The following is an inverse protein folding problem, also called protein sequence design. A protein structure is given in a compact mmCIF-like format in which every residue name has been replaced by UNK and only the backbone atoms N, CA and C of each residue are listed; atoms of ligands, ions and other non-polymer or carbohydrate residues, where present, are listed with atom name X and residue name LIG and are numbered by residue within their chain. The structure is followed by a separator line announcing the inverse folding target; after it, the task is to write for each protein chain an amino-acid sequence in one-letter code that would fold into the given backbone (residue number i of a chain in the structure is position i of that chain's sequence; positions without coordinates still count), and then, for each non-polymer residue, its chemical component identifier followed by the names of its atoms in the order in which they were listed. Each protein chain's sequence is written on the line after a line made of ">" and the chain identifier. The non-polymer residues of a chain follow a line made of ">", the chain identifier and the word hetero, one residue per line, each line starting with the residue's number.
data_IF_757581445842
#
_entry.id   IF_757581445842
#
_cell.length_a   1.000
_cell.length_b   1.000
_cell.length_c   1.000
_cell.angle_alpha   90.00
_cell.angle_beta   90.00
_cell.angle_gamma   90.00
#
_symmetry.space_group_name_H-M   'P 1'
#
loop_
_entity.id
_entity.type
_entity.pdbx_description
1 polymer ?
#
# COMPACT_ATOMS: atom_id res chain seq x y z
N UNK A 1 -74.80 -15.10 51.81
CA UNK A 1 -74.20 -13.89 52.18
C UNK A 1 -72.91 -13.92 51.42
N UNK A 2 -73.31 -13.19 50.17
CA UNK A 2 -73.04 -11.79 49.66
C UNK A 2 -70.93 -11.61 49.35
N UNK A 3 -70.70 -12.29 48.42
CA UNK A 3 -70.26 -10.53 47.67
C UNK A 3 -68.99 -10.62 47.69
N UNK A 4 -68.33 -10.51 46.62
CA UNK A 4 -67.41 -9.66 45.56
C UNK A 4 -67.13 -8.27 46.34
N UNK A 5 -65.89 -7.59 45.80
CA UNK A 5 -65.00 -7.61 44.87
C UNK A 5 -63.73 -7.02 44.78
N UNK A 6 -63.20 -6.84 43.76
CA UNK A 6 -61.97 -6.27 43.35
C UNK A 6 -62.09 -4.39 43.81
N UNK A 7 -60.82 -3.91 43.75
CA UNK A 7 -60.48 -2.54 43.49
C UNK A 7 -59.14 -2.36 43.62
N UNK A 8 -58.25 -2.10 42.62
CA UNK A 8 -57.07 -1.19 42.33
C UNK A 8 -57.77 0.31 42.14
N UNK A 9 -56.57 1.52 42.03
CA UNK A 9 -55.11 1.16 41.69
C UNK A 9 -54.15 2.36 42.73
N UNK A 10 -52.54 2.02 42.73
CA UNK A 10 -52.26 3.39 42.61
C UNK A 10 -50.92 3.09 41.09
N UNK A 11 -50.83 4.35 40.64
CA UNK A 11 -50.10 4.25 39.20
C UNK A 11 -48.93 5.30 39.95
N UNK A 12 -47.52 5.14 39.40
CA UNK A 12 -46.36 5.66 39.26
C UNK A 12 -45.20 4.93 38.97
N UNK A 13 -44.24 4.71 38.17
CA UNK A 13 -44.19 6.09 36.61
C UNK A 13 -42.45 5.67 36.15
N UNK A 14 -42.90 5.10 35.01
CA UNK A 14 -42.04 5.40 34.01
C UNK A 14 -40.88 4.53 34.21
N UNK A 15 -40.82 3.73 33.17
CA UNK A 15 -39.76 2.84 32.51
C UNK A 15 -39.32 3.87 31.03
N UNK A 16 -37.25 4.08 30.65
CA UNK A 16 -37.59 4.57 29.30
C UNK A 16 -37.77 3.95 28.11
N UNK A 17 -38.67 3.99 27.13
CA UNK A 17 -39.08 3.48 26.42
C UNK A 17 -37.82 3.62 25.23
N UNK A 18 -37.59 1.86 24.67
CA UNK A 18 -37.27 1.85 23.29
C UNK A 18 -37.80 3.08 22.33
N UNK A 19 -37.12 3.60 21.16
CA UNK A 19 -37.73 3.95 20.05
C UNK A 19 -37.26 3.07 18.88
N UNK A 20 -39.01 2.76 18.62
CA UNK A 20 -39.58 2.21 17.00
C UNK A 20 -38.96 3.24 16.74
N UNK A 21 -38.83 2.98 15.45
CA UNK A 21 -38.27 3.83 14.43
C UNK A 21 -39.06 2.69 12.88
N UNK A 22 -40.10 2.87 12.95
CA UNK A 22 -40.74 2.44 11.06
C UNK A 22 -41.00 3.86 10.85
N UNK A 23 -40.18 4.04 9.95
CA UNK A 23 -39.60 5.34 8.64
C UNK A 23 -39.43 4.43 7.31
N UNK A 24 -39.89 4.30 6.87
CA UNK A 24 -40.42 4.24 5.14
C UNK A 24 -39.75 5.40 4.47
N UNK A 25 -38.32 5.20 3.68
CA UNK A 25 -37.39 6.21 2.70
C UNK A 25 -36.59 5.45 2.52
N UNK A 26 -36.76 5.00 0.86
CA UNK A 26 -36.45 5.00 -0.20
C UNK A 26 -35.09 4.19 -0.03
N UNK A 27 -35.24 2.87 -0.49
CA UNK A 27 -33.73 1.72 -0.72
C UNK A 27 -32.81 2.75 -1.51
N UNK A 28 -32.21 3.75 -1.28
CA UNK A 28 -31.02 4.01 -2.27
C UNK A 28 -29.51 2.89 -2.33
N UNK A 29 -29.88 1.64 -2.98
CA UNK A 29 -29.74 0.63 -3.33
C UNK A 29 -27.65 1.13 -3.46
N UNK A 30 -27.15 0.36 -2.69
CA UNK A 30 -25.57 -0.43 -3.29
C UNK A 30 -24.95 -0.02 -4.81
N UNK A 31 -25.25 1.27 -5.45
CA UNK A 31 -24.88 1.30 -6.81
C UNK A 31 -24.34 2.83 -7.13
N UNK A 32 -23.24 2.95 -5.99
CA UNK A 32 -22.36 4.25 -5.75
C UNK A 32 -21.27 4.01 -7.23
N UNK A 33 -20.68 2.71 -7.44
CA UNK A 33 -20.02 2.20 -8.80
C UNK A 33 -20.72 2.76 -9.73
N UNK A 34 -22.38 2.84 -10.32
CA UNK A 34 -23.07 2.87 -11.36
C UNK A 34 -22.69 4.79 -11.46
N UNK A 35 -22.85 5.69 -10.03
CA UNK A 35 -22.67 7.11 -10.29
C UNK A 35 -20.91 7.11 -11.00
N UNK A 36 -20.36 6.47 -10.86
CA UNK A 36 -18.98 6.71 -11.09
C UNK A 36 -18.69 6.70 -12.54
N UNK A 37 -19.69 4.71 -13.09
CA UNK A 37 -19.41 4.87 -14.55
C UNK A 37 -20.31 6.02 -15.94
N UNK A 38 -21.19 6.61 -14.63
CA UNK A 38 -21.93 7.99 -15.42
C UNK A 38 -21.02 9.73 -15.57
N UNK A 39 -20.08 9.14 -14.46
CA UNK A 39 -18.81 10.37 -14.23
C UNK A 39 -18.13 10.19 -15.20
N UNK A 40 -17.63 9.08 -15.29
CA UNK A 40 -16.65 8.86 -16.57
C UNK A 40 -17.18 8.52 -17.88
N UNK A 41 -17.93 8.61 -18.22
CA UNK A 41 -19.04 8.64 -19.34
C UNK A 41 -19.08 9.88 -19.35
N UNK A 42 -19.90 11.14 -18.98
CA UNK A 42 -19.71 12.28 -18.75
C UNK A 42 -18.21 12.92 -19.02
N UNK A 43 -17.69 12.62 -18.40
CA UNK A 43 -15.81 12.90 -18.56
C UNK A 43 -15.45 12.72 -20.39
N UNK A 44 -15.58 11.43 -20.67
CA UNK A 44 -15.33 11.21 -21.81
C UNK A 44 -16.06 11.62 -23.20
N UNK A 45 -17.81 12.04 -22.79
CA UNK A 45 -18.81 12.96 -23.52
C UNK A 45 -18.03 14.21 -23.97
N UNK A 46 -17.73 14.88 -22.47
CA UNK A 46 -16.59 15.97 -22.62
C UNK A 46 -15.48 16.02 -23.21
N UNK A 47 -15.07 15.31 -23.15
CA UNK A 47 -13.58 15.09 -24.15
C UNK A 47 -14.04 14.98 -25.53
N UNK A 48 -14.96 14.10 -25.92
CA UNK A 48 -15.39 13.73 -27.25
C UNK A 48 -15.70 15.38 -27.85
N UNK A 49 -16.62 16.07 -26.93
CA UNK A 49 -17.15 17.22 -27.37
C UNK A 49 -16.49 18.51 -27.47
N UNK A 50 -15.05 18.15 -26.81
CA UNK A 50 -14.46 19.64 -27.14
C UNK A 50 -13.19 18.96 -27.76
N UNK A 51 -12.76 17.81 -28.55
CA UNK A 51 -11.57 17.34 -29.36
C UNK A 51 -12.41 17.80 -30.67
N UNK A 52 -13.75 17.96 -30.85
CA UNK A 52 -14.49 17.91 -32.54
C UNK A 52 -13.54 19.53 -32.91
N UNK A 53 -12.47 19.25 -33.76
CA UNK A 53 -12.02 20.36 -34.45
C UNK A 53 -13.07 20.85 -35.57
N UNK A 54 -13.89 22.24 -35.89
CA UNK A 54 -14.79 22.26 -36.75
C UNK A 54 -14.63 22.12 -38.04
N UNK A 55 -13.21 22.76 -38.43
CA UNK A 55 -12.56 22.67 -39.51
C UNK A 55 -11.85 21.43 -40.53
N UNK A 56 -12.47 21.53 -41.98
CA UNK A 56 -12.32 20.26 -42.64
C UNK A 56 -10.86 20.39 -43.18
N UNK A 57 -10.01 19.24 -43.46
CA UNK A 57 -8.40 19.87 -43.35
C UNK A 57 -8.36 19.37 -44.98
N UNK A 58 -7.81 20.34 -45.78
CA UNK A 58 -7.36 20.54 -47.24
C UNK A 58 -5.83 20.15 -47.09
N UNK A 59 -5.70 19.58 -48.57
CA UNK A 59 -4.35 19.25 -49.47
C UNK A 59 -4.30 20.76 -49.92
N UNK A 60 -2.50 21.12 -50.40
CA UNK A 60 -2.20 22.04 -50.94
C UNK A 60 -2.95 22.00 -52.46
N UNK A 61 -2.95 20.68 -52.81
CA UNK A 61 -3.63 20.33 -54.39
C UNK A 61 -5.28 21.21 -54.61
N UNK A 62 -5.89 20.44 -53.61
CA UNK A 62 -7.03 21.12 -53.73
C UNK A 62 -7.40 22.41 -53.50
N UNK A 63 -6.58 23.19 -52.69
CA UNK A 63 -6.29 24.55 -51.84
C UNK A 63 -6.04 25.21 -53.74
N UNK A 64 -5.04 24.54 -54.03
CA UNK A 64 -4.42 25.61 -55.44
C UNK A 64 -5.32 25.50 -56.61
N UNK A 65 -6.10 24.19 -56.65
CA UNK A 65 -7.12 24.06 -58.10
C UNK A 65 -8.43 24.19 -58.04
N UNK A 66 -8.78 24.18 -57.04
CA UNK A 66 -10.23 24.54 -56.31
C UNK A 66 -11.04 25.88 -55.92
N UNK A 67 -10.31 26.20 -54.60
CA UNK A 67 -10.33 27.43 -53.95
C UNK A 67 -9.66 28.45 -54.36
N UNK A 68 -8.79 28.87 -54.69
CA UNK A 68 -7.90 29.72 -55.33
C UNK A 68 -7.99 29.95 -57.29
N UNK A 69 -8.60 29.31 -57.83
CA UNK A 69 -8.79 29.40 -59.34
C UNK A 69 -10.14 29.41 -59.10
N UNK A 70 -11.04 29.33 -58.77
CA UNK A 70 -12.34 29.68 -58.20
C UNK A 70 -12.45 30.73 -57.69
N UNK A 71 -11.47 31.49 -57.23
CA UNK A 71 -11.32 32.18 -56.51
C UNK A 71 -12.63 32.75 -55.26
N UNK A 72 -12.39 31.90 -54.72
CA UNK A 72 -13.81 32.02 -53.49
C UNK A 72 -13.07 31.65 -52.17
N UNK A 73 -12.14 32.24 -51.89
CA UNK A 73 -11.53 32.53 -50.95
C UNK A 73 -11.55 34.37 -50.88
N UNK A 74 -11.64 34.71 -49.37
CA UNK A 74 -12.23 36.11 -48.84
C UNK A 74 -10.86 36.00 -48.15
N UNK A 75 -10.58 35.49 -46.95
CA UNK A 75 -9.13 36.03 -46.23
C UNK A 75 -8.51 34.49 -45.97
N UNK A 76 -6.82 34.67 -46.06
CA UNK A 76 -6.32 33.45 -45.12
C UNK A 76 -5.89 34.27 -43.69
N UNK A 77 -5.90 33.31 -42.83
CA UNK A 77 -5.07 33.75 -41.58
C UNK A 77 -4.10 32.44 -41.07
N UNK A 78 -2.20 32.27 -41.01
CA UNK A 78 -1.66 31.42 -40.80
C UNK A 78 -1.47 31.95 -39.31
N UNK A 79 -1.98 30.43 -38.24
CA UNK A 79 -2.00 30.38 -36.95
C UNK A 79 -0.52 29.55 -36.83
N UNK A 80 -0.17 29.76 -35.92
CA UNK A 80 1.33 29.77 -35.14
C UNK A 80 2.41 28.87 -36.13
N UNK A 81 2.43 29.62 -37.50
CA UNK A 81 3.19 29.50 -38.29
C UNK A 81 3.31 28.02 -38.95
N UNK A 82 2.32 27.41 -38.98
CA UNK A 82 1.91 25.81 -39.11
C UNK A 82 0.80 25.59 -39.66
N UNK A 83 -0.43 26.22 -39.90
CA UNK A 83 -1.90 25.91 -40.24
C UNK A 83 -2.27 27.45 -40.66
N UNK A 84 -2.53 27.59 -42.15
CA UNK A 84 -3.31 27.74 -43.03
C UNK A 84 -4.76 27.86 -42.56
N UNK A 85 -5.40 29.14 -42.05
CA UNK A 85 -7.22 29.07 -42.19
C UNK A 85 -7.90 29.67 -42.81
N UNK A 86 -8.18 29.21 -43.71
CA UNK A 86 -8.96 29.76 -45.09
C UNK A 86 -10.74 30.24 -44.48
N UNK A 87 -10.73 31.19 -45.13
CA UNK A 87 -12.47 32.06 -44.93
C UNK A 87 -12.93 32.01 -46.45
N UNK A 88 -14.11 31.09 -47.12
CA UNK A 88 -14.44 31.27 -47.98
C UNK A 88 -15.36 32.66 -48.12
N UNK A 89 -15.61 33.23 -49.15
CA UNK A 89 -16.89 34.18 -49.31
C UNK A 89 -18.21 34.03 -48.66
N UNK A 90 -18.96 34.65 -48.13
CA UNK A 90 -20.47 34.34 -47.81
C UNK A 90 -21.34 34.05 -48.82
N UNK A 91 -21.08 35.00 -49.85
CA UNK A 91 -22.26 34.22 -51.30
C UNK A 91 -21.53 33.06 -52.20
N UNK A 92 -20.43 32.32 -51.09
CA UNK A 92 -20.11 30.47 -51.86
C UNK A 92 -20.30 29.74 -50.98
N UNK A 93 -20.46 30.11 -49.39
CA UNK A 93 -20.87 29.22 -48.54
C UNK A 93 -22.48 28.69 -48.78
N UNK A 94 -22.87 27.34 -48.79
CA UNK A 94 -23.79 26.77 -48.83
C UNK A 94 -23.80 26.20 -50.29
N UNK A 95 -23.29 26.31 -51.39
CA UNK A 95 -23.24 25.89 -52.79
C UNK A 95 -22.12 25.29 -53.02
N UNK A 96 -22.10 24.10 -54.06
CA UNK A 96 -21.40 23.12 -54.25
C UNK A 96 -20.11 22.24 -53.24
N UNK A 97 -18.98 22.97 -53.52
CA UNK A 97 -18.09 21.82 -52.53
C UNK A 97 -18.49 22.44 -51.12
N UNK A 98 -19.01 23.70 -50.58
CA UNK A 98 -19.34 24.27 -49.60
C UNK A 98 -20.37 23.81 -48.76
N UNK A 99 -21.14 22.93 -49.28
CA UNK A 99 -22.66 22.64 -49.30
C UNK A 99 -22.90 22.18 -47.64
N UNK A 100 -21.54 21.59 -47.05
CA UNK A 100 -21.50 21.27 -45.10
C UNK A 100 -21.29 22.24 -44.42
N UNK A 101 -21.19 23.50 -45.34
CA UNK A 101 -20.65 24.58 -44.17
C UNK A 101 -22.13 25.28 -44.05
N UNK A 102 -22.90 25.66 -42.75
CA UNK A 102 -23.53 26.43 -42.78
C UNK A 102 -23.61 27.85 -43.05
N UNK A 103 -24.22 28.52 -43.62
CA UNK A 103 -24.15 29.98 -44.15
C UNK A 103 -24.06 31.06 -43.09
N UNK A 104 -23.87 30.79 -41.68
CA UNK A 104 -23.49 31.47 -40.59
C UNK A 104 -22.42 31.15 -39.60
N UNK A 105 -21.72 30.51 -40.42
CA UNK A 105 -19.91 29.68 -39.50
C UNK A 105 -19.23 31.01 -39.69
N UNK A 106 -19.00 32.05 -38.50
CA UNK A 106 -18.05 32.73 -38.05
C UNK A 106 -16.65 32.19 -38.16
N UNK A 107 -16.11 31.05 -38.45
CA UNK A 107 -15.39 30.39 -38.19
C UNK A 107 -13.75 30.00 -39.17
N UNK A 108 -12.77 29.64 -38.96
CA UNK A 108 -12.38 29.09 -39.96
C UNK A 108 -12.95 27.98 -40.87
N UNK A 109 -12.59 27.90 -42.14
CA UNK A 109 -13.87 26.67 -42.99
C UNK A 109 -13.35 25.59 -43.16
N UNK A 110 -12.10 25.66 -43.74
CA UNK A 110 -10.86 25.01 -44.31
C UNK A 110 -9.47 25.19 -43.46
N UNK A 111 -8.75 24.29 -42.95
CA UNK A 111 -7.50 24.29 -42.41
C UNK A 111 -6.46 23.45 -43.47
N UNK A 112 -5.20 24.31 -43.38
CA UNK A 112 -4.41 23.57 -44.18
C UNK A 112 -3.07 23.57 -43.54
N UNK A 113 -2.43 22.35 -43.66
CA UNK A 113 -0.99 22.63 -43.31
C UNK A 113 -0.05 23.34 -44.01
N UNK A 114 0.79 24.21 -43.32
CA UNK A 114 1.96 24.75 -44.29
C UNK A 114 3.45 24.48 -43.78
N UNK A 115 4.25 23.32 -44.59
CA UNK A 115 5.46 23.13 -43.96
C UNK A 115 5.94 24.51 -43.66
N UNK A 116 6.49 25.12 -44.72
CA UNK A 116 7.40 27.08 -43.99
C UNK A 116 6.35 27.74 -44.84
N UNK A 117 6.19 28.72 -44.28
CA UNK A 117 5.69 30.03 -44.31
C UNK A 117 6.35 30.67 -45.55
N UNK A 118 7.39 30.80 -46.13
CA UNK A 118 8.16 31.28 -47.10
C UNK A 118 7.66 30.50 -48.35
N UNK A 119 7.50 29.00 -48.18
CA UNK A 119 7.01 27.95 -49.41
C UNK A 119 6.10 28.83 -49.58
N UNK A 120 4.95 28.56 -48.69
CA UNK A 120 3.72 29.30 -48.68
C UNK A 120 3.24 30.61 -49.15
N UNK A 121 3.80 31.24 -49.18
CA UNK A 121 4.18 32.42 -49.62
C UNK A 121 4.35 32.90 -51.02
N UNK A 122 5.30 32.35 -51.31
CA UNK A 122 5.55 32.12 -52.86
C UNK A 122 5.22 30.95 -53.55
N UNK A 123 4.46 30.62 -53.10
CA UNK A 123 3.47 29.61 -53.51
C UNK A 123 2.14 30.57 -54.05
N UNK A 124 1.31 31.47 -53.36
CA UNK A 124 0.26 31.74 -52.74
C UNK A 124 0.63 32.83 -53.77
N UNK A 125 1.83 34.04 -54.07
CA UNK A 125 2.19 34.91 -54.78
C UNK A 125 2.26 34.35 -56.28
N UNK A 126 2.87 33.40 -56.83
CA UNK A 126 2.62 32.82 -57.66
C UNK A 126 1.68 32.19 -58.48
N UNK A 127 0.74 32.20 -57.60
CA UNK A 127 -1.43 31.52 -57.73
C UNK A 127 -1.35 33.05 -58.48
N UNK A 128 -1.39 34.47 -57.23
CA UNK A 128 -1.80 35.51 -57.77
C UNK A 128 -1.28 36.08 -58.81
N UNK A 129 -0.08 35.51 -59.95
CA UNK A 129 0.53 36.48 -60.58
C UNK A 129 -1.09 36.62 -61.77
N UNK A 130 -1.01 37.94 -62.30
CA UNK A 130 -2.36 38.21 -63.32
C UNK A 130 -3.47 38.83 -62.63
N UNK A 131 -3.75 39.07 -61.18
CA UNK A 131 -4.82 39.17 -60.25
C UNK A 131 -4.31 41.17 -60.04
N UNK A 132 -5.33 41.54 -60.09
CA UNK A 132 -5.76 42.81 -59.80
C UNK A 132 -5.73 43.07 -58.34
N UNK A 133 -4.46 44.22 -57.82
CA UNK A 133 -4.49 44.17 -56.51
C UNK A 133 -5.06 44.37 -55.49
N UNK A 134 -7.01 44.79 -56.22
CA UNK A 134 -8.23 45.00 -55.54
C UNK A 134 -8.49 43.68 -55.30
N UNK A 135 -8.11 42.55 -55.93
CA UNK A 135 -8.41 41.22 -56.02
C UNK A 135 -7.63 40.55 -54.72
N UNK A 136 -6.64 40.63 -54.41
CA UNK A 136 -5.74 40.27 -53.97
C UNK A 136 -5.90 39.38 -52.38
N UNK A 137 -5.46 38.41 -52.45
CA UNK A 137 -6.04 37.52 -50.73
C UNK A 137 -5.65 38.05 -50.19
N UNK A 138 -5.76 38.69 -49.23
CA UNK A 138 -4.82 39.20 -47.51
C UNK A 138 -4.95 38.11 -46.49
N UNK A 139 -3.05 38.24 -46.56
CA UNK A 139 -2.55 36.89 -45.54
C UNK A 139 -2.65 37.37 -44.20
N UNK A 140 -3.22 36.99 -42.81
CA UNK A 140 -2.85 37.95 -41.65
C UNK A 140 -2.11 36.43 -40.98
N UNK A 141 -1.56 36.94 -40.32
CA UNK A 141 -0.36 36.16 -38.83
C UNK A 141 -1.08 36.15 -37.72
N UNK A 142 -1.39 35.55 -36.79
CA UNK A 142 -1.65 35.21 -35.62
C UNK A 142 -1.33 34.28 -34.68
N UNK A 143 -0.59 34.19 -33.81
CA UNK A 143 -0.16 33.15 -32.47
C UNK A 143 -1.42 33.52 -31.96
N UNK A 144 -2.40 31.96 -31.80
CA UNK A 144 -3.19 31.20 -30.99
C UNK A 144 -2.64 30.18 -30.06
N UNK A 145 -2.37 30.77 -29.04
CA UNK A 145 -2.20 29.51 -27.68
C UNK A 145 -3.27 29.20 -27.30
N UNK A 146 -3.57 27.64 -26.96
CA UNK A 146 -4.68 27.35 -27.09
C UNK A 146 -4.63 27.08 -25.13
N UNK A 147 -4.76 27.79 -24.19
CA UNK A 147 -4.21 27.78 -23.07
C UNK A 147 -5.20 26.83 -22.21
N UNK A 148 -6.94 26.84 -22.45
CA UNK A 148 -7.61 25.83 -21.80
C UNK A 148 -7.45 24.80 -22.11
N UNK A 149 -6.67 24.20 -23.69
CA UNK A 149 -6.92 22.79 -23.69
C UNK A 149 -5.55 22.38 -22.89
N UNK A 150 -4.36 23.06 -23.25
CA UNK A 150 -3.17 23.02 -21.98
C UNK A 150 -3.08 22.69 -20.51
N UNK A 151 -4.18 23.85 -20.60
CA UNK A 151 -4.19 23.91 -18.86
C UNK A 151 -5.12 22.30 -18.45
N UNK A 152 -6.54 22.51 -19.43
CA UNK A 152 -7.28 21.43 -18.81
C UNK A 152 -6.63 20.09 -19.21
N UNK A 153 -5.71 19.53 -20.17
CA UNK A 153 -5.22 18.49 -20.39
C UNK A 153 -3.89 18.19 -19.26
N UNK A 154 -3.33 19.09 -18.30
CA UNK A 154 -2.64 18.99 -17.44
C UNK A 154 -3.17 19.05 -16.09
N UNK A 155 -4.04 19.83 -16.52
CA UNK A 155 -5.10 19.40 -14.50
C UNK A 155 -5.86 18.37 -14.32
N UNK A 156 -6.57 17.68 -15.72
CA UNK A 156 -7.73 16.40 -15.62
C UNK A 156 -6.63 15.56 -14.72
N UNK A 157 -5.30 14.84 -15.34
CA UNK A 157 -4.38 13.78 -14.19
C UNK A 157 -4.67 14.09 -13.17
N UNK A 158 -4.20 15.60 -12.96
CA UNK A 158 -4.33 15.39 -11.00
C UNK A 158 -5.32 15.34 -10.43
N UNK A 159 -5.86 15.87 -10.82
CA UNK A 159 -7.62 16.05 -10.27
C UNK A 159 -8.12 14.43 -10.02
N UNK A 160 -7.77 13.56 -10.85
CA UNK A 160 -8.16 12.04 -10.69
C UNK A 160 -7.66 11.96 -9.64
N UNK A 161 -5.90 11.98 -9.93
CA UNK A 161 -5.35 11.59 -8.21
C UNK A 161 -5.71 12.18 -7.37
N UNK A 162 -6.06 13.41 -7.06
CA UNK A 162 -6.29 14.13 -5.72
C UNK A 162 -7.72 13.60 -5.31
N UNK A 163 -8.56 12.91 -6.26
CA UNK A 163 -10.33 12.53 -5.94
C UNK A 163 -10.24 11.07 -5.69
N UNK A 164 -8.79 10.31 -6.24
CA UNK A 164 -8.73 8.77 -5.53
C UNK A 164 -8.10 9.22 -4.09
N UNK A 165 -7.36 9.86 -4.12
CA UNK A 165 -6.26 10.06 -2.65
C UNK A 165 -7.58 10.62 -1.53
N UNK A 166 -8.37 11.12 -2.03
CA UNK A 166 -9.36 11.78 -1.13
C UNK A 166 -10.21 10.93 -0.67
N UNK A 167 -10.76 9.93 -1.90
CA UNK A 167 -11.37 8.53 -1.89
C UNK A 167 -11.02 7.97 -0.95
N UNK A 168 -9.78 7.49 -1.08
CA UNK A 168 -8.81 6.41 0.21
C UNK A 168 -8.57 7.04 1.43
N UNK A 169 -8.49 8.37 1.97
CA UNK A 169 -8.36 9.20 2.98
C UNK A 169 -9.87 8.62 3.65
N UNK A 170 -10.87 9.05 2.94
CA UNK A 170 -12.13 9.15 3.14
C UNK A 170 -12.75 7.68 3.45
N UNK A 171 -12.18 6.93 2.93
CA UNK A 171 -12.15 4.99 3.63
C UNK A 171 -11.54 4.73 4.71
N UNK A 172 -10.61 5.66 5.33
CA UNK A 172 -9.91 5.15 5.76
C UNK A 172 -10.27 5.70 7.46
N UNK A 173 -10.82 6.44 7.48
CA UNK A 173 -11.36 7.07 8.71
C UNK A 173 -12.19 6.33 9.57
N UNK A 174 -11.68 6.32 11.22
CA UNK A 174 -12.56 5.91 12.15
C UNK A 174 -13.57 5.99 12.25
N UNK A 175 -14.42 4.85 12.13
CA UNK A 175 -15.87 4.50 12.68
C UNK A 175 -16.79 4.70 11.09
N UNK A 176 -16.62 4.38 10.15
CA UNK A 176 -17.26 4.61 8.96
C UNK A 176 -17.26 3.31 7.61
N UNK A 177 -18.22 2.58 7.86
CA UNK A 177 -19.08 1.84 6.88
C UNK A 177 -18.24 0.74 6.31
N UNK A 178 -18.38 -0.55 6.21
CA UNK A 178 -18.42 -1.40 5.47
C UNK A 178 -17.14 -1.85 4.44
N UNK A 179 -15.98 -2.76 5.15
CA UNK A 179 -15.22 -3.74 4.36
C UNK A 179 -14.26 -4.19 5.35
N UNK A 180 -14.30 -5.06 6.19
CA UNK A 180 -13.35 -5.81 7.02
C UNK A 180 -12.12 -5.53 6.52
N UNK A 181 -11.04 -5.08 6.78
CA UNK A 181 -9.79 -5.01 6.75
C UNK A 181 -8.78 -4.19 7.54
N UNK A 182 -8.26 -5.23 8.46
CA UNK A 182 -7.17 -4.90 9.66
C UNK A 182 -7.09 -3.52 9.78
N UNK A 183 -7.87 -2.52 10.98
CA UNK A 183 -6.54 -1.90 11.69
C UNK A 183 -5.11 -1.72 11.92
N UNK A 184 -4.83 -0.72 10.91
CA UNK A 184 -3.42 -0.92 10.23
C UNK A 184 -2.50 -0.57 11.42
N UNK A 185 -3.38 0.30 12.69
CA UNK A 185 -3.00 0.22 14.16
C UNK A 185 -2.86 -1.19 14.83
N UNK A 186 -3.29 -1.97 14.55
CA UNK A 186 -3.10 -2.93 15.44
C UNK A 186 -2.11 -4.31 14.99
N UNK A 187 -1.11 -3.59 14.49
CA UNK A 187 0.05 -4.21 13.59
C UNK A 187 1.05 -4.41 14.92
N UNK A 188 0.81 -4.10 15.75
CA UNK A 188 2.04 -3.94 17.32
C UNK A 188 1.64 -4.97 18.10
N UNK A 189 0.14 -5.58 17.92
CA UNK A 189 -0.22 -6.53 19.43
C UNK A 189 -0.13 -8.08 18.10
N UNK A 190 0.80 -8.84 18.49
CA UNK A 190 1.32 -10.27 18.20
C UNK A 190 -0.02 -11.09 17.66
N UNK A 191 -0.69 -11.13 16.30
CA UNK A 191 -1.38 -12.45 16.08
C UNK A 191 -0.01 -13.37 15.25
N UNK A 192 0.46 -13.93 16.51
CA UNK A 192 1.25 -15.03 16.17
C UNK A 192 0.53 -16.02 16.45
N UNK A 193 0.34 -16.97 15.61
CA UNK A 193 -0.20 -18.52 15.39
C UNK A 193 0.09 -18.88 17.48
N UNK A 194 -1.03 -19.20 18.16
CA UNK A 194 -0.56 -19.28 19.65
C UNK A 194 0.39 -19.54 19.93
N UNK A 195 1.08 -19.40 20.59
CA UNK A 195 2.17 -19.42 21.71
C UNK A 195 1.77 -20.65 21.90
N UNK A 196 2.13 -21.89 22.03
CA UNK A 196 1.82 -23.44 22.58
C UNK A 196 1.94 -23.08 24.14
N UNK A 197 1.07 -22.48 25.07
CA UNK A 197 0.85 -22.69 26.03
C UNK A 197 0.23 -24.64 26.32
N UNK A 198 1.33 -25.26 26.15
CA UNK A 198 0.73 -26.70 26.51
C UNK A 198 2.79 -26.85 26.87
N UNK A 199 2.32 -27.97 27.98
CA UNK A 199 3.57 -28.72 28.56
C UNK A 199 4.03 -29.48 27.59
N UNK A 200 5.27 -29.62 27.13
CA UNK A 200 5.61 -29.96 26.34
C UNK A 200 5.45 -31.84 26.67
N UNK A 201 5.10 -32.67 26.02
CA UNK A 201 4.59 -34.35 25.71
C UNK A 201 5.82 -34.94 25.59
N UNK A 202 6.84 -34.23 25.77
CA UNK A 202 8.03 -34.92 24.95
C UNK A 202 8.71 -34.91 26.11
N UNK A 203 9.58 -36.32 26.25
CA UNK A 203 10.67 -36.68 27.43
C UNK A 203 11.89 -37.15 26.80
N UNK A 204 12.74 -36.99 27.84
CA UNK A 204 13.90 -37.38 27.40
C UNK A 204 14.13 -38.74 26.76
N UNK A 205 13.29 -39.61 27.24
CA UNK A 205 13.18 -41.15 27.00
C UNK A 205 12.72 -41.45 24.83
N UNK A 206 12.10 -39.80 24.59
CA UNK A 206 11.93 -39.73 23.64
C UNK A 206 12.90 -39.70 22.01
N UNK A 207 13.91 -39.00 23.11
CA UNK A 207 15.40 -38.70 22.30
C UNK A 207 16.50 -39.40 22.24
N UNK A 208 16.53 -40.35 20.93
CA UNK A 208 17.30 -41.32 21.10
C UNK A 208 18.77 -40.86 20.93
N UNK A 209 19.77 -41.13 22.11
CA UNK A 209 21.31 -40.55 21.99
C UNK A 209 21.78 -39.63 22.70
N UNK A 210 22.49 -39.05 22.18
CA UNK A 210 23.21 -37.57 22.61
C UNK A 210 23.23 -37.48 24.11
N UNK A 211 23.71 -38.82 25.07
CA UNK A 211 23.85 -39.21 26.13
C UNK A 211 24.76 -38.00 27.17
N UNK A 212 25.41 -37.19 26.31
CA UNK A 212 26.75 -36.54 26.66
C UNK A 212 25.63 -34.97 27.37
N UNK A 213 25.10 -34.24 25.80
CA UNK A 213 24.43 -33.15 25.82
C UNK A 213 22.89 -33.90 26.74
N UNK A 214 22.71 -34.91 26.80
CA UNK A 214 21.70 -35.23 28.09
C UNK A 214 22.16 -34.85 29.43
N UNK A 215 23.30 -35.31 29.58
CA UNK A 215 23.60 -35.21 31.06
C UNK A 215 23.46 -33.71 31.38
N UNK A 216 24.77 -32.58 30.39
CA UNK A 216 24.56 -31.37 29.88
C UNK A 216 22.94 -30.44 30.43
N UNK A 217 22.57 -31.08 29.56
CA UNK A 217 20.86 -30.21 29.44
C UNK A 217 19.90 -30.96 30.85
N UNK A 218 20.77 -32.10 31.65
CA UNK A 218 19.96 -32.31 32.83
C UNK A 218 19.71 -31.65 33.83
N UNK A 219 21.14 -30.80 34.00
CA UNK A 219 21.51 -29.89 35.21
C UNK A 219 20.38 -29.02 34.98
N UNK A 220 20.03 -28.10 33.74
CA UNK A 220 19.00 -27.08 33.86
C UNK A 220 17.86 -27.88 34.40
N UNK A 221 17.24 -28.69 34.02
CA UNK A 221 15.97 -29.49 34.39
C UNK A 221 16.08 -29.51 35.64
N UNK A 222 17.06 -29.95 36.31
CA UNK A 222 17.01 -30.02 37.84
C UNK A 222 17.02 -28.62 38.69
N UNK A 223 17.71 -27.75 37.90
CA UNK A 223 17.37 -26.46 38.35
C UNK A 223 16.16 -25.77 38.15
N UNK A 224 15.11 -26.36 36.83
CA UNK A 224 14.18 -25.43 36.39
C UNK A 224 12.99 -26.37 37.90
N UNK A 225 13.52 -27.67 38.08
CA UNK A 225 12.52 -28.25 39.20
C UNK A 225 12.58 -27.43 40.96
N UNK A 226 14.11 -27.20 41.17
CA UNK A 226 14.80 -27.13 42.24
C UNK A 226 15.15 -25.52 42.26
N UNK A 227 14.92 -24.61 41.62
CA UNK A 227 15.46 -23.18 42.02
C UNK A 227 16.12 -22.73 43.56
N UNK A 228 15.17 -23.33 44.42
CA UNK A 228 15.80 -22.15 45.54
C UNK A 228 17.01 -23.31 46.21
N UNK A 229 17.04 -24.40 45.97
CA UNK A 229 18.69 -24.89 46.49
C UNK A 229 19.65 -24.27 45.83
N UNK A 230 20.24 -23.93 44.37
CA UNK A 230 21.33 -23.34 43.47
C UNK A 230 21.00 -22.09 43.71
N UNK A 231 19.84 -21.04 44.40
CA UNK A 231 19.81 -19.44 44.90
C UNK A 231 20.91 -19.68 45.78
N UNK A 232 20.25 -20.52 46.63
CA UNK A 232 21.02 -20.87 48.75
C UNK A 232 22.27 -21.44 48.56
N UNK A 233 23.02 -22.12 47.39
CA UNK A 233 24.05 -22.06 47.47
C UNK A 233 25.04 -20.81 46.56
N UNK A 234 24.46 -19.71 46.18
CA UNK A 234 24.95 -18.62 45.77
C UNK A 234 25.54 -18.93 44.00
N UNK A 235 24.72 -20.17 43.85
CA UNK A 235 25.28 -20.50 42.28
C UNK A 235 23.95 -19.74 41.05
N UNK A 236 25.11 -19.06 39.94
CA UNK A 236 24.81 -18.54 39.04
C UNK A 236 23.50 -19.53 37.85
N UNK A 237 23.05 -18.92 37.55
CA UNK A 237 22.10 -19.78 36.93
C UNK A 237 22.33 -19.55 35.46
N UNK A 238 22.37 -20.64 34.19
CA UNK A 238 22.45 -19.89 33.15
C UNK A 238 21.36 -19.42 32.34
N UNK A 239 21.80 -18.11 31.93
CA UNK A 239 20.13 -17.68 30.93
C UNK A 239 19.88 -17.83 30.13
N UNK A 240 20.91 -18.71 29.18
CA UNK A 240 20.74 -19.46 27.51
C UNK A 240 21.67 -20.26 27.62
N UNK A 241 20.96 -21.41 26.70
CA UNK A 241 21.60 -22.33 25.86
C UNK A 241 21.89 -22.04 24.14
N UNK A 242 22.92 -22.36 23.82
CA UNK A 242 22.75 -22.60 22.30
C UNK A 242 23.06 -23.66 21.78
N UNK A 243 22.08 -24.35 21.31
CA UNK A 243 22.40 -25.86 20.44
C UNK A 243 22.84 -25.65 19.01
N UNK A 244 24.09 -26.05 18.63
CA UNK A 244 24.74 -26.28 17.86
C UNK A 244 25.01 -27.54 16.91
N UNK A 245 24.40 -27.11 15.78
CA UNK A 245 24.97 -29.00 14.95
C UNK A 245 24.57 -28.61 13.78
N UNK A 246 24.14 -30.11 12.79
CA UNK A 246 24.13 -29.96 11.46
C UNK A 246 22.09 -30.15 11.32
N UNK A 247 21.74 -29.89 10.29
CA UNK A 247 20.03 -30.32 10.07
C UNK A 247 20.04 -31.40 10.58
N UNK A 248 18.75 -31.64 11.13
CA UNK A 248 18.02 -32.85 11.10
C UNK A 248 18.43 -33.37 12.54
N UNK A 249 19.80 -32.86 13.28
CA UNK A 249 20.25 -33.43 14.49
C UNK A 249 19.59 -33.54 15.74
N UNK A 250 17.91 -33.16 16.05
CA UNK A 250 16.85 -33.48 16.81
C UNK A 250 17.07 -31.87 18.00
N UNK A 251 17.95 -31.01 17.36
CA UNK A 251 17.78 -29.69 18.43
C UNK A 251 16.52 -29.15 19.07
N UNK A 252 15.51 -29.16 18.17
CA UNK A 252 14.32 -28.85 18.57
C UNK A 252 13.47 -29.84 19.35
N UNK A 253 13.70 -31.13 18.88
CA UNK A 253 13.03 -32.22 19.72
C UNK A 253 13.99 -32.34 21.33
N UNK A 254 15.34 -32.15 21.04
CA UNK A 254 16.10 -32.02 22.80
C UNK A 254 15.77 -30.82 23.53
N UNK A 255 15.25 -29.75 22.96
CA UNK A 255 14.31 -28.63 23.84
C UNK A 255 13.22 -28.41 24.05
N UNK A 256 12.33 -29.21 23.62
CA UNK A 256 10.97 -29.75 23.90
C UNK A 256 11.58 -30.92 24.94
N UNK A 257 12.27 -31.63 24.95
CA UNK A 257 12.59 -32.60 25.99
C UNK A 257 12.75 -32.19 27.45
N UNK A 258 13.80 -31.30 26.93
CA UNK A 258 14.26 -30.63 28.74
C UNK A 258 12.98 -29.58 29.13
N UNK A 259 12.04 -29.32 28.64
CA UNK A 259 10.98 -28.37 28.64
C UNK A 259 9.86 -29.63 29.47
N UNK A 260 8.90 -30.64 28.60
CA UNK A 260 8.92 -32.00 29.69
C UNK A 260 9.05 -32.63 30.49
N UNK A 261 10.83 -32.82 30.26
CA UNK A 261 11.29 -33.20 31.76
C UNK A 261 10.90 -31.63 33.18
N UNK A 262 11.66 -30.67 32.65
CA UNK A 262 11.18 -30.23 33.84
C UNK A 262 9.39 -29.51 33.95
N UNK A 263 8.37 -30.19 33.45
CA UNK A 263 7.18 -29.68 33.38
C UNK A 263 6.76 -28.21 33.63
N UNK A 264 7.71 -27.43 32.68
CA UNK A 264 7.52 -25.73 32.69
C UNK A 264 6.85 -25.46 31.06
N UNK A 265 6.21 -24.42 31.02
CA UNK A 265 5.65 -23.56 30.19
C UNK A 265 6.90 -23.10 28.97
N UNK A 266 6.86 -23.85 27.72
CA UNK A 266 7.51 -23.62 26.79
C UNK A 266 7.15 -22.72 25.54
N UNK A 267 7.89 -21.48 25.76
CA UNK A 267 7.40 -20.63 24.35
C UNK A 267 8.66 -21.45 23.48
N UNK A 268 7.66 -21.85 22.43
CA UNK A 268 8.84 -21.82 20.56
C UNK A 268 8.36 -20.68 19.90
N UNK A 269 9.51 -20.25 19.01
CA UNK A 269 9.50 -19.35 18.10
C UNK A 269 10.63 -19.43 16.84
N UNK A 270 10.76 -19.13 16.24
CA UNK A 270 11.62 -19.53 14.66
C UNK A 270 12.27 -18.03 14.57
N UNK A 271 13.60 -17.58 14.39
CA UNK A 271 14.30 -16.78 14.19
C UNK A 271 13.78 -15.65 13.10
N UNK A 272 13.45 -16.56 12.40
CA UNK A 272 12.87 -15.87 10.95
C UNK A 272 11.39 -15.30 10.99
N UNK A 273 10.83 -15.83 12.08
CA UNK A 273 9.79 -14.51 12.01
C UNK A 273 9.53 -13.56 12.95
N UNK A 274 10.91 -13.28 13.33
CA UNK A 274 11.52 -11.79 13.59
C UNK A 274 12.22 -10.73 12.59
N UNK A 275 12.13 -11.48 11.53
CA UNK A 275 12.68 -10.40 10.32
C UNK A 275 11.42 -9.62 9.41
N UNK A 276 10.46 -8.98 9.60
CA UNK A 276 9.75 -8.54 8.57
C UNK A 276 10.44 -7.09 8.28
N UNK A 277 8.84 -7.15 6.67
CA UNK A 277 9.51 -5.59 6.44
C UNK A 277 9.33 -3.65 6.65
N UNK A 278 8.49 -4.00 8.37
CA UNK A 278 8.04 -3.34 9.36
C UNK A 278 8.93 -3.02 9.85
N UNK A 279 9.96 -2.06 10.01
CA UNK A 279 10.52 -1.59 11.35
C UNK A 279 9.79 -1.93 12.38
N UNK A 280 10.90 -2.58 13.04
CA UNK A 280 10.24 -2.72 14.68
C UNK A 280 9.14 -3.62 15.12
N UNK A 281 8.86 -4.43 14.30
CA UNK A 281 7.24 -5.35 14.62
C UNK A 281 8.45 -6.43 15.60
N UNK A 282 9.03 -6.67 14.91
CA UNK A 282 10.18 -8.18 15.36
C UNK A 282 10.39 -7.98 16.59
N UNK A 283 11.40 -6.66 17.08
CA UNK A 283 11.12 -5.93 18.49
C UNK A 283 10.70 -6.05 19.31
N UNK A 284 8.89 -5.59 18.98
CA UNK A 284 8.43 -5.40 19.74
C UNK A 284 7.69 -7.05 20.10
N UNK A 285 7.70 -8.11 19.32
CA UNK A 285 7.57 -9.29 19.78
C UNK A 285 8.23 -9.90 20.36
N UNK A 286 9.31 -9.66 20.33
CA UNK A 286 10.91 -10.06 21.59
C UNK A 286 10.19 -9.57 23.10
N UNK A 287 9.96 -8.53 23.21
CA UNK A 287 9.20 -8.08 24.22
C UNK A 287 7.99 -8.64 24.99
N UNK A 288 7.81 -8.77 24.00
CA UNK A 288 6.18 -9.66 24.55
C UNK A 288 6.16 -11.04 24.62
N UNK A 289 7.26 -12.13 23.96
CA UNK A 289 7.45 -13.07 24.52
C UNK A 289 8.12 -13.13 25.62
N UNK A 290 9.31 -12.26 25.67
CA UNK A 290 10.00 -12.27 27.32
C UNK A 290 9.05 -11.81 28.59
N UNK A 291 8.22 -10.73 28.28
CA UNK A 291 7.66 -10.39 29.09
C UNK A 291 5.88 -11.54 29.76
N UNK A 292 5.78 -12.47 28.57
CA UNK A 292 4.96 -13.76 28.76
C UNK A 292 5.55 -14.54 29.57
N UNK A 293 7.42 -14.61 29.05
CA UNK A 293 7.83 -16.04 29.89
C UNK A 293 7.73 -15.58 31.24
N UNK A 294 8.55 -14.32 31.42
CA UNK A 294 8.96 -13.84 32.59
C UNK A 294 7.26 -13.90 33.82
N UNK A 295 6.40 -13.64 33.26
CA UNK A 295 5.35 -13.92 34.29
C UNK A 295 4.55 -15.34 34.58
N UNK A 296 5.13 -16.04 33.67
CA UNK A 296 4.94 -17.75 33.71
C UNK A 296 6.03 -18.16 34.27
N UNK A 297 6.94 -17.53 34.92
CA UNK A 297 8.30 -18.32 35.21
C UNK A 297 8.15 -19.45 36.84
N UNK A 298 8.61 -20.45 36.37
CA UNK A 298 9.87 -20.78 35.84
C UNK A 298 9.34 -21.45 33.91
N UNK A 299 10.09 -21.04 33.51
CA UNK A 299 10.04 -21.53 32.01
C UNK A 299 10.83 -21.10 31.10
N UNK A 300 10.71 -21.64 29.91
CA UNK A 300 12.20 -21.64 28.86
C UNK A 300 11.33 -21.24 27.36
N UNK A 301 12.26 -20.48 26.66
CA UNK A 301 12.37 -19.70 25.96
C UNK A 301 12.73 -20.51 24.74
N UNK A 302 12.18 -21.04 23.71
CA UNK A 302 13.06 -21.46 22.61
C UNK A 302 12.78 -20.99 20.92
N UNK A 303 14.11 -20.25 21.23
CA UNK A 303 14.46 -19.34 19.56
C UNK A 303 15.34 -21.04 18.69
N UNK A 304 14.68 -20.95 17.46
CA UNK A 304 15.08 -21.96 16.75
C UNK A 304 15.73 -21.19 15.35
N UNK A 305 16.57 -21.25 14.47
CA UNK A 305 17.53 -20.76 13.77
C UNK A 305 17.38 -19.42 14.05
N UNK A 306 18.12 -19.07 15.26
CA UNK A 306 18.87 -17.95 15.69
C UNK A 306 19.34 -17.29 14.48
N UNK A 307 20.13 -17.95 14.32
CA UNK A 307 20.99 -17.55 12.71
C UNK A 307 20.49 -16.06 12.05
N UNK A 308 19.40 -16.20 12.44
CA UNK A 308 18.27 -15.75 10.66
C UNK A 308 18.33 -14.23 11.43
N UNK A 309 18.23 -13.75 12.66
CA UNK A 309 18.59 -12.74 13.14
C UNK A 309 19.92 -12.27 13.77
N UNK A 310 20.90 -13.15 14.45
CA UNK A 310 22.13 -13.21 14.97
C UNK A 310 23.32 -13.46 14.00
N UNK A 311 23.13 -13.31 13.05
CA UNK A 311 24.09 -13.47 11.67
C UNK A 311 25.23 -12.06 12.23
N UNK A 312 26.61 -12.04 12.60
CA UNK A 312 27.34 -11.07 12.57
C UNK A 312 27.62 -10.35 11.18
N UNK A 313 27.71 -8.75 10.93
CA UNK A 313 27.63 -8.26 9.91
C UNK A 313 29.21 -8.40 9.16
N UNK A 314 28.19 -8.78 8.03
CA UNK A 314 29.32 -9.16 6.57
C UNK A 314 30.07 -7.79 6.45
N UNK A 315 30.80 -6.91 6.12
CA UNK A 315 31.35 -5.40 5.60
C UNK A 315 30.92 -5.26 4.19
N UNK A 316 29.71 -5.75 3.83
CA UNK A 316 28.61 -5.08 2.36
C UNK A 316 28.13 -4.07 2.98
N UNK A 317 28.40 -3.04 2.60
CA UNK A 317 27.08 -1.70 2.26
C UNK A 317 26.27 -1.81 1.80
N UNK A 318 25.54 -2.47 2.33
CA UNK A 318 24.14 -2.45 1.25
C UNK A 318 22.86 -2.03 2.31
N UNK A 319 22.56 -0.81 1.74
CA UNK A 319 21.60 0.11 2.65
C UNK A 319 20.39 -0.30 2.68
N UNK A 320 19.67 0.14 3.90
CA UNK A 320 18.21 -0.43 3.90
C UNK A 320 17.62 -1.97 4.79
N UNK A 321 18.07 -3.07 4.41
CA UNK A 321 17.36 -4.09 4.83
C UNK A 321 18.25 -4.86 6.34
N UNK A 322 19.47 -4.14 6.76
CA UNK A 322 20.18 -4.47 7.84
C UNK A 322 19.49 -4.00 9.38
N UNK A 323 18.59 -3.09 9.29
CA UNK A 323 18.57 -2.45 10.67
C UNK A 323 17.43 -3.05 11.42
N UNK A 324 16.16 -3.45 10.78
CA UNK A 324 15.23 -4.48 11.53
C UNK A 324 16.11 -5.69 12.17
N UNK A 325 17.06 -6.24 11.39
CA UNK A 325 17.80 -7.42 11.96
C UNK A 325 18.62 -6.90 13.11
N UNK A 326 19.06 -5.98 13.16
CA UNK A 326 20.34 -5.44 14.51
C UNK A 326 19.50 -5.07 15.42
N UNK A 327 18.29 -4.25 15.61
CA UNK A 327 17.22 -3.38 16.41
C UNK A 327 16.57 -4.95 16.74
N UNK A 328 16.01 -5.98 16.53
CA UNK A 328 15.48 -7.47 17.21
C UNK A 328 16.55 -7.85 17.59
N UNK A 329 17.79 -7.81 17.34
CA UNK A 329 18.66 -8.30 17.87
C UNK A 329 19.55 -8.00 18.81
N UNK A 330 19.42 -6.58 18.90
CA UNK A 330 19.45 -5.85 20.17
C UNK A 330 18.61 -6.03 21.42
N UNK A 331 17.40 -5.97 20.54
CA UNK A 331 16.38 -5.97 21.55
C UNK A 331 16.21 -7.60 22.31
N UNK A 332 16.96 -8.72 22.26
CA UNK A 332 17.13 -9.91 22.58
C UNK A 332 17.90 -10.26 23.24
N UNK A 333 19.53 -9.36 23.31
CA UNK A 333 20.77 -9.00 23.93
C UNK A 333 20.42 -7.89 25.01
N UNK A 334 18.98 -7.28 25.26
CA UNK A 334 19.11 -6.11 26.18
C UNK A 334 17.58 -7.01 26.91
N UNK A 335 17.17 -7.57 26.39
CA UNK A 335 15.55 -8.95 27.33
C UNK A 335 16.84 -9.60 27.94
N UNK A 336 17.95 -10.06 27.84
CA UNK A 336 19.02 -11.41 28.08
C UNK A 336 19.30 -10.78 29.22
N UNK A 337 19.96 -9.64 28.85
CA UNK A 337 20.59 -8.98 29.91
C UNK A 337 19.97 -8.52 31.28
N UNK A 338 18.90 -7.77 30.88
CA UNK A 338 17.62 -7.38 31.61
C UNK A 338 17.53 -8.55 33.10
N UNK A 339 17.54 -10.26 32.52
CA UNK A 339 17.45 -10.85 33.54
C UNK A 339 17.84 -10.40 34.71
N UNK A 340 17.36 -10.49 36.21
CA UNK A 340 18.12 -10.73 37.26
C UNK A 340 18.51 -12.06 37.30
N UNK A 341 19.41 -12.12 38.19
CA UNK A 341 20.45 -13.15 38.66
C UNK A 341 19.54 -15.01 38.63
N UNK A 342 18.32 -14.68 38.80
CA UNK A 342 17.46 -15.90 40.05
C UNK A 342 15.68 -15.46 39.15
N UNK A 343 15.64 -15.14 37.84
CA UNK A 343 14.37 -14.76 36.98
C UNK A 343 13.56 -15.86 36.94
N UNK A 344 14.50 -17.15 37.05
CA UNK A 344 13.56 -18.60 36.76
C UNK A 344 13.12 -18.72 34.96
N UNK A 345 13.59 -17.43 33.90
CA UNK A 345 13.85 -18.14 32.75
C UNK A 345 15.03 -18.14 31.48
N UNK A 346 14.96 -19.24 30.99
CA UNK A 346 15.98 -19.82 30.46
C UNK A 346 15.73 -19.75 28.70
N UNK A 347 16.64 -19.04 28.43
CA UNK A 347 16.61 -19.35 26.64
C UNK A 347 17.29 -20.22 25.96
N UNK A 348 16.71 -21.27 25.93
CA UNK A 348 17.29 -22.59 24.95
C UNK A 348 17.57 -21.82 23.10
N UNK A 349 18.25 -21.56 22.06
CA UNK A 349 18.67 -21.33 20.97
C UNK A 349 18.93 -22.11 20.47
N UNK A 350 19.11 -22.83 18.51
CA UNK A 350 19.36 -23.74 18.15
C UNK A 350 19.36 -22.57 16.80
N UNK A 351 20.66 -23.22 16.45
CA UNK A 351 21.77 -22.98 15.25
C UNK A 351 22.12 -24.53 14.15
N UNK A 352 22.37 -23.86 12.91
CA UNK A 352 22.71 -24.84 12.17
C UNK A 352 24.25 -24.44 11.99
N UNK A 353 24.33 -23.17 12.41
CA UNK A 353 25.69 -21.98 11.69
C UNK A 353 26.22 -21.41 13.05
N UNK A 354 26.82 -22.06 13.47
CA UNK A 354 26.98 -21.36 15.11
C UNK A 354 28.81 -20.24 14.42
N UNK A 355 29.10 -20.83 13.55
CA UNK A 355 30.33 -19.49 13.41
C UNK A 355 30.02 -18.52 12.44
N UNK A 356 28.67 -17.99 11.87
CA UNK A 356 28.24 -16.84 11.66
C UNK A 356 27.89 -15.77 13.03
N UNK A 357 27.40 -16.50 13.78
CA UNK A 357 26.65 -15.53 14.60
C UNK A 357 27.50 -14.40 15.80
N UNK A 358 26.95 -13.54 15.53
CA UNK A 358 27.44 -12.50 16.50
C UNK A 358 27.96 -12.80 17.71
N UNK A 359 29.29 -12.35 18.01
CA UNK A 359 29.93 -12.54 19.49
C UNK A 359 29.56 -11.98 20.86
N UNK A 360 28.42 -11.03 20.25
CA UNK A 360 27.79 -10.56 21.11
C UNK A 360 26.67 -11.48 21.89
N UNK A 361 26.16 -12.63 21.21
CA UNK A 361 25.21 -13.48 21.50
C UNK A 361 26.10 -14.40 22.30
N UNK A 362 27.50 -14.67 21.92
CA UNK A 362 28.20 -15.67 22.33
C UNK A 362 28.92 -15.55 23.98
N UNK A 363 28.83 -14.46 24.41
CA UNK A 363 29.69 -13.45 25.15
C UNK A 363 28.92 -14.65 26.69
N UNK A 364 30.10 -14.54 27.61
CA UNK A 364 29.24 -15.39 28.86
C UNK A 364 28.35 -14.42 29.32
N UNK A 365 27.22 -14.62 30.14
CA UNK A 365 26.03 -13.94 31.08
C UNK A 365 25.21 -14.19 29.86
N UNK A 366 24.94 -14.17 28.42
CA UNK A 366 23.96 -14.10 27.70
C UNK A 366 23.77 -15.81 27.34
#
# INVERSE_FOLDING_TARGET
>A
MAQQDRKRPFQDGRQPSEPDNDGSGGNFTSNSWILYILLALLVVQIFFYFNSSSAEQVSWTEFKQEMLANKDIEKITIVNKETAEIYIKKDKLGQGRYNKIESGTEGPHYTLNIGSIETFERSLEEAQQGVPPEERIDVNYISRTNWWGNILSWVVPFAIIIGIWIFILRRIRPGGGVGGGNNIFDMGKSKAKLFEKGQSDVTFDDVAGLEEVKVEVKEIVDFLKNPSRYTRLGAKIPKGVLLVGPPGTGKTLLARAVAGEASVPFYSISGSEFVEMFVGVGASRVRDLFKKAKQNSPSIIFIDEIDAVGRSRGKAVSLQSNDERENTLNQILTEMDGFGVNTGVIVLAATNRGDVLDRALLRPGR
#
